data_IF_552610732521
#
_entry.id   IF_552610732521
#
_cell.length_a   1.000
_cell.length_b   1.000
_cell.length_c   1.000
_cell.angle_alpha   90.00
_cell.angle_beta   90.00
_cell.angle_gamma   90.00
#
_symmetry.space_group_name_H-M   'P 1'
#
loop_
_entity.id
_entity.type
_entity.pdbx_description
1 polymer ?
#
# COMPACT_ATOMS: atom_id res chain seq x y z
N UNK A 1 5.55 -15.59 -13.79
CA UNK A 1 4.57 -14.16 -13.87
C UNK A 1 4.54 -13.76 -12.65
N UNK A 2 5.43 -12.27 -12.99
CA UNK A 2 5.49 -11.29 -11.53
C UNK A 2 4.47 -10.43 -11.07
N UNK A 3 4.17 -10.78 -9.95
CA UNK A 3 2.81 -9.96 -9.57
C UNK A 3 3.20 -9.31 -8.84
N UNK A 4 2.38 -7.88 -9.47
CA UNK A 4 2.38 -6.55 -8.85
C UNK A 4 1.37 -6.22 -7.77
N UNK A 5 0.95 -5.22 -6.85
CA UNK A 5 -0.21 -5.00 -6.34
C UNK A 5 -0.06 -3.47 -5.97
N UNK A 6 -0.69 -3.04 -6.36
CA UNK A 6 -1.33 -1.58 -6.16
C UNK A 6 -2.11 -0.96 -4.88
N UNK A 7 -1.60 -0.51 -4.12
CA UNK A 7 -2.74 0.29 -2.62
C UNK A 7 -2.54 2.01 -2.86
N UNK A 8 -3.38 2.56 -3.23
CA UNK A 8 -3.31 4.06 -3.04
C UNK A 8 -4.10 4.62 -1.69
N UNK A 9 -3.70 5.65 -1.71
CA UNK A 9 -4.44 6.39 -0.59
C UNK A 9 -3.85 7.89 -0.67
N UNK A 10 -4.55 8.61 0.29
CA UNK A 10 -4.40 10.13 0.81
C UNK A 10 -2.91 9.94 1.85
N UNK A 11 -3.08 8.87 3.10
CA UNK A 11 -2.06 8.72 4.31
C UNK A 11 -1.79 9.14 5.26
N UNK A 12 -3.23 10.24 5.32
CA UNK A 12 -2.67 11.73 6.00
C UNK A 12 -4.05 11.39 7.14
N UNK A 13 -3.68 11.04 8.00
CA UNK A 13 -1.87 10.60 8.45
C UNK A 13 -1.84 8.88 8.31
N UNK A 14 -0.79 8.29 8.06
CA UNK A 14 -0.42 7.28 8.68
C UNK A 14 -1.14 7.11 9.56
N UNK A 15 -1.92 5.22 9.59
CA UNK A 15 -2.48 4.68 10.90
C UNK A 15 -1.85 2.92 10.80
N UNK A 16 -1.81 2.65 12.23
CA UNK A 16 -1.46 1.23 12.01
C UNK A 16 -2.43 0.51 11.49
N UNK A 17 -3.78 0.43 10.95
CA UNK A 17 -4.24 -0.55 10.07
C UNK A 17 -4.06 -0.32 8.23
N UNK A 18 -3.60 1.07 8.27
CA UNK A 18 -2.79 1.15 6.43
C UNK A 18 -1.36 -0.01 6.78
N UNK A 19 -0.42 0.43 7.69
CA UNK A 19 0.66 -0.48 7.34
C UNK A 19 0.35 -2.33 7.55
N UNK A 20 -0.45 -2.29 8.68
CA UNK A 20 -1.21 -4.02 8.61
C UNK A 20 -1.71 -4.74 7.14
N UNK A 21 -2.84 -3.40 6.62
CA UNK A 21 -2.70 -3.59 4.55
C UNK A 21 -1.25 -3.82 3.75
N UNK A 22 -0.90 -2.87 4.22
CA UNK A 22 1.00 -2.88 3.86
C UNK A 22 1.28 -4.22 3.56
N UNK A 23 1.12 -4.48 4.87
CA UNK A 23 2.09 -5.81 5.02
C UNK A 23 1.79 -7.29 4.73
N UNK A 24 -0.03 -7.01 5.11
CA UNK A 24 -0.98 -8.41 4.27
C UNK A 24 -0.84 -8.27 2.73
N UNK A 25 -0.90 -7.17 2.35
CA UNK A 25 -0.76 -7.39 0.70
C UNK A 25 0.88 -7.60 -0.15
N UNK A 26 2.05 -7.31 0.83
CA UNK A 26 3.11 -7.88 0.55
C UNK A 26 3.76 -9.10 0.56
N UNK A 27 2.68 -9.75 1.24
CA UNK A 27 3.10 -11.49 1.30
C UNK A 27 1.68 -11.50 0.28
N UNK A 28 1.01 -11.20 -0.59
CA UNK A 28 0.58 -11.88 -1.48
C UNK A 28 1.11 -11.45 -2.74
N UNK A 29 1.41 -10.41 -3.21
CA UNK A 29 2.42 -10.17 -4.60
C UNK A 29 4.36 -9.94 -4.40
N UNK A 30 4.57 -9.91 -5.43
CA UNK A 30 6.01 -9.85 -5.41
C UNK A 30 6.36 -8.49 -5.42
N UNK A 31 5.63 -7.50 -5.52
CA UNK A 31 5.76 -6.43 -5.58
C UNK A 31 4.91 -5.09 -5.21
N UNK A 32 4.92 -4.50 -3.91
CA UNK A 32 3.81 -3.85 -3.84
C UNK A 32 3.88 -2.49 -4.10
N UNK A 33 3.39 -1.61 -4.71
CA UNK A 33 3.80 0.28 -5.00
C UNK A 33 2.24 0.80 -4.05
N UNK A 34 3.09 1.50 -3.03
CA UNK A 34 2.28 2.29 -1.99
C UNK A 34 1.89 3.49 -3.00
N UNK A 35 0.71 3.94 -3.42
CA UNK A 35 0.75 5.14 -4.04
C UNK A 35 -0.05 6.34 -3.31
N UNK A 36 1.37 7.30 -2.52
CA UNK A 36 0.06 9.07 -2.13
C UNK A 36 -0.23 9.30 -2.74
N UNK A 37 -1.27 9.75 -2.31
CA UNK A 37 -2.56 10.73 -3.32
C UNK A 37 -1.73 11.80 -2.38
N UNK A 38 -1.53 13.40 -2.94
CA UNK A 38 -1.36 14.60 -2.40
C UNK A 38 -2.36 15.08 -2.33
N UNK A 39 -2.93 15.39 -0.74
CA UNK A 39 -4.15 16.27 -0.48
C UNK A 39 -3.79 17.60 -0.70
N UNK A 40 -4.21 18.55 -1.23
CA UNK A 40 -4.15 20.33 -1.08
C UNK A 40 -5.08 20.61 0.12
#
# INVERSE_FOLDING_TARGET
>A
MRRTGLYPGTFDPVTNGHLDIMMRAAGVVDHLIVAVANSP
#
